data_IF_559138589148
#
_entry.id   IF_559138589148
#
_cell.length_a   1.000
_cell.length_b   1.000
_cell.length_c   1.000
_cell.angle_alpha   90.00
_cell.angle_beta   90.00
_cell.angle_gamma   90.00
#
_symmetry.space_group_name_H-M   'P 1'
#
loop_
_entity.id
_entity.type
_entity.pdbx_description
1 polymer ?
#
# COMPACT_ATOMS: atom_id res chain seq x y z
N UNK A 1 7.61 -42.51 -16.53
CA UNK A 1 8.07 -41.79 -15.40
C UNK A 1 8.69 -40.56 -15.92
N UNK A 2 8.57 -40.16 -16.83
CA UNK A 2 9.23 -38.40 -17.22
C UNK A 2 8.05 -37.54 -16.76
N UNK A 3 6.74 -37.49 -16.79
CA UNK A 3 6.14 -36.15 -16.70
C UNK A 3 6.03 -36.22 -15.51
N UNK A 4 6.56 -37.13 -14.22
CA UNK A 4 6.21 -36.23 -12.82
C UNK A 4 6.94 -35.53 -12.26
N UNK A 5 8.12 -35.50 -13.00
CA UNK A 5 9.43 -34.62 -12.51
C UNK A 5 9.19 -32.98 -12.95
N UNK A 6 8.27 -32.90 -14.21
CA UNK A 6 7.95 -31.60 -14.78
C UNK A 6 7.49 -30.59 -14.00
N UNK A 7 6.08 -31.27 -13.12
CA UNK A 7 5.13 -30.90 -12.47
C UNK A 7 5.98 -30.69 -11.41
N UNK A 8 6.72 -31.17 -10.66
CA UNK A 8 7.57 -30.88 -9.40
C UNK A 8 8.33 -29.67 -9.37
N UNK A 9 8.55 -29.70 -10.28
CA UNK A 9 10.01 -28.16 -10.91
C UNK A 9 8.67 -26.80 -11.11
N UNK A 10 7.82 -27.06 -11.14
CA UNK A 10 7.12 -25.77 -11.50
C UNK A 10 6.66 -25.25 -10.33
N UNK A 11 6.32 -26.55 -9.88
CA UNK A 11 5.65 -25.73 -8.25
C UNK A 11 6.57 -25.30 -7.49
N UNK A 12 7.40 -25.76 -7.59
CA UNK A 12 8.69 -25.01 -6.54
C UNK A 12 9.22 -23.40 -7.19
N UNK A 13 8.74 -23.62 -8.69
CA UNK A 13 9.40 -21.95 -9.09
C UNK A 13 8.35 -20.66 -8.69
N UNK A 14 7.56 -21.39 -8.93
CA UNK A 14 6.23 -20.11 -8.41
C UNK A 14 6.06 -19.97 -6.80
N UNK A 15 6.18 -21.04 -5.81
CA UNK A 15 6.55 -20.86 -4.19
C UNK A 15 7.69 -20.13 -4.00
N UNK A 16 8.79 -20.10 -4.37
CA UNK A 16 9.91 -19.13 -4.75
C UNK A 16 9.69 -17.81 -5.25
N UNK A 17 8.86 -17.47 -6.28
CA UNK A 17 8.27 -16.28 -6.55
C UNK A 17 7.96 -15.17 -5.70
N UNK A 18 6.72 -16.26 -4.93
CA UNK A 18 5.88 -15.55 -3.84
C UNK A 18 6.46 -15.03 -2.85
N UNK A 19 7.23 -16.28 -2.50
CA UNK A 19 8.03 -15.86 -1.15
C UNK A 19 8.75 -14.49 -1.40
N UNK A 20 9.57 -14.21 -2.20
CA UNK A 20 10.50 -13.09 -2.78
C UNK A 20 9.26 -12.01 -2.43
N UNK A 21 8.10 -11.82 -3.85
CA UNK A 21 7.25 -11.17 -3.64
C UNK A 21 6.86 -10.59 -1.97
N UNK A 22 6.52 -11.34 -1.03
CA UNK A 22 6.03 -11.01 0.35
C UNK A 22 7.39 -10.59 1.21
N UNK A 23 8.07 -10.95 0.98
CA UNK A 23 9.81 -10.13 1.56
C UNK A 23 9.72 -9.09 1.21
N UNK A 24 9.57 -8.71 -0.39
CA UNK A 24 9.86 -7.22 -0.85
C UNK A 24 8.79 -6.32 -0.12
N UNK A 25 7.42 -6.74 -0.28
CA UNK A 25 6.43 -6.37 0.41
C UNK A 25 6.73 -5.29 1.96
N UNK A 26 7.58 -6.64 2.75
CA UNK A 26 7.59 -6.38 4.04
C UNK A 26 8.46 -5.22 4.26
N UNK A 27 9.97 -5.14 3.89
CA UNK A 27 10.95 -4.06 3.69
C UNK A 27 10.43 -3.02 2.70
N UNK A 28 10.18 -2.73 1.94
CA UNK A 28 9.50 -1.59 1.18
C UNK A 28 8.23 -0.81 1.16
N UNK A 29 7.68 -1.60 1.87
CA UNK A 29 6.35 -0.89 1.96
C UNK A 29 6.19 -0.21 3.70
N UNK A 30 5.43 1.09 4.00
CA UNK A 30 5.35 1.64 5.32
C UNK A 30 4.20 0.88 6.42
N UNK A 31 5.03 0.27 6.94
CA UNK A 31 4.45 -0.46 8.31
C UNK A 31 4.77 -0.71 9.43
N UNK A 32 3.88 -0.08 10.17
CA UNK A 32 4.33 -0.25 11.76
C UNK A 32 4.17 -1.80 12.55
N UNK A 33 5.18 -2.20 12.82
CA UNK A 33 4.83 -3.42 13.44
C UNK A 33 4.37 -4.33 12.42
N UNK A 34 4.68 -4.36 11.18
CA UNK A 34 3.65 -4.94 9.95
C UNK A 34 2.43 -4.88 9.45
N UNK A 35 1.59 -3.96 10.05
CA UNK A 35 -0.13 -3.33 9.80
C UNK A 35 0.68 -1.90 9.04
N UNK A 36 0.28 -2.12 7.82
CA UNK A 36 -0.06 -0.91 7.06
C UNK A 36 -1.23 -0.07 7.18
N UNK A 37 -0.59 1.47 7.28
CA UNK A 37 -1.40 2.84 6.96
C UNK A 37 -1.81 2.93 8.34
N UNK A 38 -0.93 2.67 9.40
CA UNK A 38 -0.66 2.86 10.43
C UNK A 38 -2.21 2.33 11.27
N UNK A 39 -2.88 1.15 10.77
CA UNK A 39 -3.93 0.59 11.34
C UNK A 39 -4.92 1.07 11.14
N UNK A 40 -5.12 2.15 10.23
CA UNK A 40 -6.43 2.47 9.53
C UNK A 40 -6.84 1.68 8.53
N UNK A 41 -8.33 1.77 8.32
CA UNK A 41 -9.27 1.10 7.26
C UNK A 41 -9.03 1.15 5.88
N UNK A 42 -8.14 0.42 5.06
CA UNK A 42 -7.83 0.87 3.58
C UNK A 42 -9.49 1.06 2.89
N UNK A 43 -10.15 0.44 3.05
CA UNK A 43 -11.48 0.60 2.45
C UNK A 43 -11.92 1.96 3.03
N UNK A 44 -12.37 2.32 4.10
CA UNK A 44 -13.23 3.69 4.79
C UNK A 44 -12.61 4.40 3.65
N UNK A 45 -11.33 4.68 3.41
CA UNK A 45 -10.83 5.96 2.60
C UNK A 45 -12.07 5.80 0.99
N UNK A 46 -12.34 5.26 0.39
CA UNK A 46 -13.14 4.79 -0.88
C UNK A 46 -14.60 4.82 -0.82
N UNK A 47 -15.08 4.34 0.63
CA UNK A 47 -16.66 4.18 0.83
C UNK A 47 -17.15 5.17 1.67
N UNK A 48 -16.28 5.59 2.84
CA UNK A 48 -16.43 6.43 3.65
C UNK A 48 -16.07 7.93 3.62
N UNK A 49 -15.17 8.45 2.55
CA UNK A 49 -14.47 9.30 2.67
C UNK A 49 -13.30 9.99 3.37
N UNK A 50 -13.12 8.60 4.32
CA UNK A 50 -12.77 9.32 5.70
C UNK A 50 -11.50 8.10 6.11
N UNK A 51 -10.44 8.35 6.94
CA UNK A 51 -9.60 8.01 7.80
C UNK A 51 -10.17 6.98 8.81
N UNK A 52 -10.77 5.79 8.81
CA UNK A 52 -11.17 5.37 9.81
C UNK A 52 -10.59 4.02 10.62
N UNK A 53 -10.41 4.33 11.96
CA UNK A 53 -9.77 3.31 12.77
C UNK A 53 -9.50 2.01 12.54
N UNK A 54 -9.38 1.25 12.00
CA UNK A 54 -9.36 -0.23 11.74
C UNK A 54 -9.26 -0.92 13.66
N UNK A 55 -9.82 -2.46 13.18
CA UNK A 55 -10.20 -3.02 14.80
C UNK A 55 -8.88 -4.18 14.43
N UNK A 56 -8.16 -4.23 15.62
CA UNK A 56 -7.39 -5.85 15.60
C UNK A 56 -7.95 -7.26 14.75
N UNK A 57 -9.14 -7.29 15.96
CA UNK A 57 -10.21 -8.11 15.55
C UNK A 57 -10.84 -8.78 14.12
N UNK A 58 -10.42 -7.22 13.28
CA UNK A 58 -11.39 -7.67 11.69
C UNK A 58 -9.73 -7.47 11.22
N UNK A 59 -8.90 -8.09 11.02
CA UNK A 59 -7.68 -7.73 10.61
C UNK A 59 -7.51 -8.77 9.34
N UNK A 60 -7.20 -8.38 8.48
CA UNK A 60 -6.89 -9.54 7.41
C UNK A 60 -4.88 -9.65 7.33
N UNK A 61 -4.27 -10.92 6.86
CA UNK A 61 -2.89 -10.54 6.73
C UNK A 61 -3.25 -10.89 5.07
N UNK A 62 -2.16 -10.13 4.41
CA UNK A 62 -2.00 -10.32 2.87
C UNK A 62 -0.88 -9.83 2.19
N UNK A 63 -0.29 -11.15 1.64
CA UNK A 63 1.36 -11.14 0.94
C UNK A 63 1.94 -10.86 2.09
N UNK A 64 2.42 -10.40 2.91
CA UNK A 64 3.18 -10.11 4.10
C UNK A 64 2.86 -9.12 4.96
N UNK A 65 1.37 -8.58 4.65
CA UNK A 65 1.51 -7.09 4.90
C UNK A 65 0.20 -7.46 6.31
N UNK A 66 -0.23 -6.92 7.16
CA UNK A 66 -1.31 -6.81 7.72
C UNK A 66 -2.07 -5.62 7.82
N UNK A 67 -3.51 -5.82 7.68
CA UNK A 67 -4.35 -4.79 7.50
C UNK A 67 -5.70 -4.90 8.43
N UNK A 68 -6.35 -3.49 9.03
CA UNK A 68 -7.03 -3.49 10.10
C UNK A 68 -8.49 -3.24 9.32
N UNK A 69 -9.30 -3.49 9.65
CA UNK A 69 -11.02 -2.81 9.20
C UNK A 69 -11.72 -2.83 10.23
N UNK A 70 -12.33 -1.31 9.97
CA UNK A 70 -13.31 -1.14 10.46
C UNK A 70 -14.62 -1.73 11.07
N UNK A 71 -15.24 -2.38 9.94
CA UNK A 71 -16.58 -3.36 10.29
C UNK A 71 -16.01 -4.91 8.99
N UNK A 72 -17.25 -5.78 9.37
CA UNK A 72 -16.63 -7.04 8.60
C UNK A 72 -17.14 -6.60 7.00
N UNK A 73 -17.98 -5.74 7.04
CA UNK A 73 -18.36 -5.53 5.26
C UNK A 73 -17.02 -4.76 4.42
N UNK A 74 -16.28 -4.63 4.99
CA UNK A 74 -14.74 -3.54 4.38
C UNK A 74 -13.92 -4.96 4.54
N UNK A 75 -13.62 -5.67 5.51
CA UNK A 75 -12.94 -6.73 5.66
C UNK A 75 -13.07 -7.73 4.35
N UNK A 76 -14.54 -7.77 4.28
CA UNK A 76 -14.66 -9.22 3.01
C UNK A 76 -14.35 -8.50 1.50
N UNK A 77 -14.68 -6.77 1.64
CA UNK A 77 -14.70 -5.99 0.45
C UNK A 77 -13.14 -5.88 -0.10
N UNK A 78 -12.50 -5.99 1.04
CA UNK A 78 -10.91 -6.36 0.85
C UNK A 78 -10.43 -7.28 0.27
N UNK A 79 -10.58 -8.34 0.85
CA UNK A 79 -10.55 -9.46 0.30
C UNK A 79 -11.03 -10.27 -0.77
N UNK A 80 -11.74 -9.60 -1.88
CA UNK A 80 -12.09 -9.55 -2.94
C UNK A 80 -10.63 -9.32 -4.02
N UNK A 81 -10.43 -8.24 -3.89
CA UNK A 81 -9.61 -7.80 -4.39
C UNK A 81 -8.71 -6.51 -3.79
N UNK A 82 -8.20 -6.77 -2.84
CA UNK A 82 -6.75 -5.99 -2.27
C UNK A 82 -6.08 -5.06 -3.00
N UNK A 83 -5.77 -5.13 -3.89
CA UNK A 83 -4.80 -4.04 -4.47
C UNK A 83 -5.64 -2.81 -4.89
N UNK A 84 -7.02 -2.86 -5.40
CA UNK A 84 -7.76 -1.94 -5.35
C UNK A 84 -7.88 -0.94 -4.38
N UNK A 85 -7.66 -1.46 -2.50
CA UNK A 85 -7.18 -0.42 -1.33
C UNK A 85 -6.23 -0.23 -1.01
N UNK A 86 -5.18 -0.82 -1.72
CA UNK A 86 -3.54 -0.41 -1.21
C UNK A 86 -3.40 0.90 -1.53
N UNK A 87 -2.64 1.60 -0.23
CA UNK A 87 -2.04 2.97 -0.83
C UNK A 87 -1.20 2.83 -1.50
N UNK A 88 -1.26 4.05 -2.58
CA UNK A 88 0.30 3.53 -3.47
C UNK A 88 1.51 4.07 -2.65
N UNK A 89 2.52 3.80 -3.49
CA UNK A 89 3.99 3.64 -3.21
C UNK A 89 3.50 2.73 -2.05
N UNK A 90 3.09 1.73 -1.64
CA UNK A 90 3.46 0.99 -0.39
C UNK A 90 2.87 1.67 0.94
N UNK A 91 2.37 2.84 0.65
CA UNK A 91 1.61 4.06 2.25
C UNK A 91 3.23 4.47 2.45
N UNK A 92 3.72 5.28 1.65
CA UNK A 92 5.29 6.44 1.94
C UNK A 92 4.07 7.69 1.51
N UNK A 93 4.50 8.83 2.16
CA UNK A 93 3.91 10.03 1.66
C UNK A 93 4.43 10.11 0.03
N UNK A 94 3.13 10.48 -0.70
CA UNK A 94 3.20 10.60 -2.19
C UNK A 94 4.22 11.65 -2.74
N UNK A 95 4.11 13.12 -1.82
CA UNK A 95 5.03 13.95 -2.24
C UNK A 95 6.12 13.89 -2.49
N UNK A 96 6.64 13.04 -1.10
CA UNK A 96 8.34 12.92 -0.84
C UNK A 96 8.55 11.99 -2.21
N UNK A 97 8.04 11.44 -2.31
CA UNK A 97 8.27 9.89 -3.65
C UNK A 97 8.15 10.59 -4.73
N UNK A 98 6.85 11.66 -5.01
CA UNK A 98 7.61 12.68 -6.62
C UNK A 98 8.59 13.31 -6.53
N UNK A 99 9.05 13.80 -5.23
CA UNK A 99 10.02 15.24 -4.95
C UNK A 99 11.45 14.40 -5.12
N UNK A 100 11.77 13.76 -4.82
CA UNK A 100 12.93 13.36 -4.45
C UNK A 100 13.15 11.73 -4.47
N UNK A 101 12.27 10.76 -4.57
CA UNK A 101 11.95 9.42 -4.47
C UNK A 101 12.49 9.07 -2.29
N UNK A 102 12.45 9.90 -1.44
CA UNK A 102 12.41 9.70 -0.56
C UNK A 102 11.24 9.01 0.19
N UNK A 103 11.31 7.92 1.32
CA UNK A 103 10.44 7.59 1.71
C UNK A 103 10.17 8.20 3.28
N UNK A 104 9.29 8.51 3.16
CA UNK A 104 8.62 9.69 4.52
C UNK A 104 7.46 8.83 4.98
N UNK A 105 6.82 9.04 6.21
CA UNK A 105 6.32 8.51 6.84
C UNK A 105 4.96 9.71 7.17
N UNK A 106 3.65 8.92 6.42
CA UNK A 106 1.97 9.78 6.54
C UNK A 106 1.50 10.35 7.63
N UNK A 107 0.88 11.27 7.67
CA UNK A 107 -0.52 11.21 8.58
C UNK A 107 -1.38 10.48 7.86
N UNK A 108 -2.35 9.48 8.44
CA UNK A 108 -3.85 8.54 7.73
C UNK A 108 -4.24 9.49 6.84
N UNK A 109 -4.75 10.72 8.07
CA UNK A 109 -5.68 11.22 7.90
C UNK A 109 -5.46 12.63 6.62
N UNK A 110 -4.46 12.62 6.79
CA UNK A 110 -4.12 13.30 5.40
C UNK A 110 -3.93 12.57 3.74
N UNK A 111 -5.17 12.40 3.24
CA UNK A 111 -5.00 11.79 1.93
C UNK A 111 -5.84 12.57 1.04
N UNK A 112 -5.76 11.33 -0.07
CA UNK A 112 -6.81 11.89 -1.61
C UNK A 112 -6.71 10.69 -2.63
N UNK A 113 -8.15 10.69 -2.88
CA UNK A 113 -7.93 9.41 -3.88
C UNK A 113 -8.13 10.09 -5.46
N UNK A 114 -7.46 9.80 -6.28
CA UNK A 114 -6.92 10.14 -7.82
C UNK A 114 -7.17 8.29 -8.70
N UNK A 115 -8.04 9.34 -9.53
CA UNK A 115 -8.33 7.90 -10.59
C UNK A 115 -8.63 6.46 -9.69
N UNK A 116 -9.75 6.47 -8.43
CA UNK A 116 -9.57 5.38 -7.85
C UNK A 116 -8.64 4.67 -7.13
N UNK A 117 -7.33 5.38 -6.72
CA UNK A 117 -6.20 5.04 -5.87
C UNK A 117 -5.78 6.09 -4.93
N UNK A 118 -5.44 5.57 -3.09
CA UNK A 118 -5.41 5.96 -2.24
C UNK A 118 -3.85 6.46 -2.53
N UNK A 119 -3.39 7.92 -2.50
CA UNK A 119 -2.38 8.44 -1.83
C UNK A 119 -2.36 9.40 -0.81
N UNK A 120 -1.45 8.86 0.11
CA UNK A 120 -0.95 9.25 1.89
C UNK A 120 -0.18 10.53 1.80
N UNK A 121 0.00 11.47 2.79
CA UNK A 121 0.86 12.40 2.48
C UNK A 121 1.15 13.01 4.36
N UNK A 122 2.23 13.23 4.46
CA UNK A 122 3.26 13.88 5.57
C UNK A 122 2.12 15.32 5.80
N UNK A 123 2.16 15.30 7.21
CA UNK A 123 1.00 16.70 7.35
C UNK A 123 1.52 16.52 9.30
N UNK A 124 2.42 17.26 9.70
CA UNK A 124 3.23 17.30 10.56
C UNK A 124 4.09 18.61 11.15
N UNK A 125 4.07 19.16 12.36
CA UNK A 125 4.92 20.81 12.41
C UNK A 125 4.69 21.84 11.22
N UNK A 126 3.22 21.97 11.10
CA UNK A 126 2.48 22.76 10.28
C UNK A 126 3.13 22.91 8.50
N UNK A 127 3.48 22.04 8.43
CA UNK A 127 3.90 21.38 7.29
C UNK A 127 3.06 20.07 6.73
N UNK A 128 2.23 20.84 5.58
CA UNK A 128 0.91 19.68 4.90
C UNK A 128 1.40 19.44 3.66
N UNK A 129 2.37 18.29 3.45
CA UNK A 129 2.42 18.21 1.62
C UNK A 129 1.41 18.05 0.28
N UNK A 130 0.24 17.55 1.42
CA UNK A 130 -0.89 17.21 0.21
C UNK A 130 -1.40 19.14 -0.63
N UNK A 131 -0.85 20.22 0.29
CA UNK A 131 -0.80 21.29 -0.25
C UNK A 131 -0.19 21.59 -1.32
N UNK A 132 1.28 21.20 -1.23
CA UNK A 132 2.08 20.84 -2.25
C UNK A 132 2.29 20.35 -3.56
N UNK A 133 1.72 19.13 -2.89
CA UNK A 133 1.17 17.75 -4.51
C UNK A 133 0.26 18.59 -5.36
N UNK A 134 -0.75 19.10 -4.40
CA UNK A 134 -2.10 19.76 -5.29
C UNK A 134 -1.50 20.88 -6.06
N UNK A 135 -0.13 21.76 -5.62
CA UNK A 135 0.58 22.44 -6.75
C UNK A 135 1.13 22.05 -8.41
N UNK A 136 1.49 20.98 -8.27
CA UNK A 136 2.61 20.02 -9.62
C UNK A 136 1.46 18.63 -9.61
N UNK A 137 0.19 17.89 -9.21
CA UNK A 137 0.16 16.63 -9.26
C UNK A 137 0.44 16.39 -10.58
N UNK A 138 0.51 16.44 -11.63
CA UNK A 138 0.61 15.69 -12.78
C UNK A 138 2.08 15.33 -12.46
N UNK A 139 3.00 16.01 -12.55
CA UNK A 139 4.90 15.67 -12.50
C UNK A 139 4.83 15.28 -11.33
N UNK A 140 4.27 15.34 -10.10
CA UNK A 140 4.87 14.84 -9.02
C UNK A 140 4.41 13.01 -9.29
N UNK A 141 3.07 13.14 -10.00
CA UNK A 141 2.65 11.79 -9.79
C UNK A 141 3.37 10.65 -10.50
N UNK A 142 3.66 11.66 -11.91
CA UNK A 142 4.71 10.61 -12.82
C UNK A 142 6.22 10.29 -12.06
N UNK A 143 6.53 11.25 -11.52
CA UNK A 143 7.82 11.04 -11.13
C UNK A 143 7.91 9.97 -9.85
N UNK A 144 7.05 10.08 -9.45
CA UNK A 144 6.56 9.08 -7.65
C UNK A 144 6.31 7.83 -8.23
N UNK A 145 5.39 7.29 -9.84
CA UNK A 145 5.36 6.16 -10.12
C UNK A 145 7.26 5.63 -11.09
N UNK A 146 8.07 6.61 -11.05
CA UNK A 146 8.94 6.30 -11.70
C UNK A 146 9.84 5.98 -10.70
N UNK A 147 10.07 6.55 -9.59
CA UNK A 147 10.71 6.25 -8.07
C UNK A 147 10.40 4.97 -7.33
N UNK A 148 9.16 4.63 -7.32
CA UNK A 148 8.52 3.91 -6.82
C UNK A 148 9.05 2.25 -7.39
N UNK A 149 9.04 2.40 -9.00
CA UNK A 149 9.59 1.06 -9.54
C UNK A 149 11.12 0.84 -9.00
N UNK A 150 11.54 1.35 -8.27
CA UNK A 150 13.19 1.40 -8.45
C UNK A 150 13.21 0.40 -6.88
N UNK A 151 12.06 0.45 -6.14
CA UNK A 151 12.16 -0.30 -5.05
C UNK A 151 11.02 -1.27 -4.93
N UNK A 152 10.20 -1.30 -5.45
CA UNK A 152 9.06 -2.45 -5.74
C UNK A 152 8.68 -2.58 -7.33
N UNK A 153 9.03 -3.91 -7.78
CA UNK A 153 8.60 -4.85 -8.74
C UNK A 153 7.92 -5.30 -8.77
N UNK A 154 6.34 -5.23 -9.75
CA UNK A 154 5.49 -6.40 -9.90
C UNK A 154 5.80 -6.77 -11.33
#
# INVERSE_FOLDING_TARGET
MKIFFTIIFAIASTACRAQDATQLRKSEFNLSNGVAVSGFDPVAYFKQGAAVKGKKDLAVFDQGVTYYFSSVENKDEFKKNPLNYEPQYGGWCAYAMGKDGSKVEVDPETFKIIDGKLYLYYNKFFNNTLKSWNKDETNLKSRADLNWKKFYHQ
#
